data_IF_173540971461
#
_entry.id   IF_173540971461
#
_cell.length_a   1.000
_cell.length_b   1.000
_cell.length_c   1.000
_cell.angle_alpha   90.00
_cell.angle_beta   90.00
_cell.angle_gamma   90.00
#
_symmetry.space_group_name_H-M   'P 1'
#
loop_
_entity.id
_entity.type
_entity.pdbx_description
1 polymer ?
#
# COMPACT_ATOMS: atom_id res chain seq x y z
N UNK A 1 9.53 92.44 -8.26
CA UNK A 1 8.35 92.63 -7.20
C UNK A 1 7.58 93.92 -8.07
N UNK A 2 6.06 93.71 -8.81
CA UNK A 2 5.04 92.85 -7.99
C UNK A 2 4.04 92.30 -8.58
N UNK A 3 3.91 91.05 -8.34
CA UNK A 3 2.74 90.05 -8.48
C UNK A 3 1.68 90.71 -8.47
N UNK A 4 0.60 91.11 -9.44
CA UNK A 4 -0.40 91.21 -9.18
C UNK A 4 -1.88 90.22 -9.18
N UNK A 5 -2.37 90.06 -7.72
CA UNK A 5 -2.97 88.73 -7.80
C UNK A 5 -4.67 89.99 -8.85
N UNK A 6 -4.84 88.91 -9.85
CA UNK A 6 -6.12 89.26 -10.39
C UNK A 6 -6.68 88.26 -10.50
N UNK A 7 -7.74 87.95 -9.51
CA UNK A 7 -9.05 87.26 -9.81
C UNK A 7 -10.35 86.95 -11.17
N UNK A 8 -10.13 86.04 -11.67
CA UNK A 8 -11.06 85.68 -12.66
C UNK A 8 -12.15 85.02 -11.67
N UNK A 9 -12.91 86.12 -10.62
CA UNK A 9 -14.06 85.45 -9.88
C UNK A 9 -15.21 85.72 -11.85
N UNK A 10 -16.09 84.40 -11.63
CA UNK A 10 -16.71 84.63 -12.76
C UNK A 10 -16.26 83.80 -14.01
N UNK A 11 -15.37 82.79 -13.62
CA UNK A 11 -16.21 81.47 -14.30
C UNK A 11 -17.32 80.89 -13.90
N UNK A 12 -18.51 80.31 -14.49
CA UNK A 12 -19.81 79.87 -14.06
C UNK A 12 -18.95 78.64 -13.36
N UNK A 13 -19.34 78.38 -12.51
CA UNK A 13 -19.33 77.31 -12.17
C UNK A 13 -20.19 75.90 -12.80
N UNK A 14 -19.72 75.34 -13.80
CA UNK A 14 -20.91 74.44 -14.28
C UNK A 14 -20.72 73.38 -13.27
N UNK A 15 -22.41 73.47 -12.41
CA UNK A 15 -23.21 72.52 -12.05
C UNK A 15 -22.78 71.13 -12.46
N UNK A 16 -21.24 70.21 -11.69
CA UNK A 16 -21.07 69.22 -11.95
C UNK A 16 -22.14 68.34 -11.50
N UNK A 17 -23.03 68.40 -11.89
CA UNK A 17 -24.20 67.22 -11.38
C UNK A 17 -23.02 66.14 -11.60
N UNK A 18 -23.59 65.54 -9.85
CA UNK A 18 -22.40 64.43 -9.52
C UNK A 18 -23.21 63.52 -10.23
N UNK A 19 -23.02 62.70 -11.05
CA UNK A 19 -23.75 61.43 -11.57
C UNK A 19 -23.60 60.36 -10.41
N UNK A 20 -25.11 60.30 -10.76
CA UNK A 20 -25.03 59.18 -9.32
C UNK A 20 -24.57 57.86 -9.69
N UNK A 21 -23.22 57.54 -9.05
CA UNK A 21 -22.67 56.48 -9.32
C UNK A 21 -23.51 55.18 -9.22
N UNK A 22 -23.71 54.65 -10.46
CA UNK A 22 -24.78 53.96 -11.13
C UNK A 22 -24.75 52.57 -9.20
N UNK A 23 -25.93 52.70 -8.25
CA UNK A 23 -26.24 51.62 -7.88
C UNK A 23 -26.72 50.45 -8.81
N UNK A 24 -25.47 49.20 -8.78
CA UNK A 24 -26.00 48.34 -8.77
C UNK A 24 -24.30 47.44 -9.16
N UNK A 25 -23.47 47.58 -8.11
CA UNK A 25 -22.66 46.47 -7.71
C UNK A 25 -23.57 45.34 -7.67
N UNK A 26 -23.92 44.15 -8.35
CA UNK A 26 -24.51 42.83 -7.72
C UNK A 26 -24.01 41.98 -7.63
N UNK A 27 -23.30 41.75 -6.70
CA UNK A 27 -22.74 41.08 -5.83
C UNK A 27 -22.64 39.74 -6.61
N UNK A 28 -21.76 39.13 -7.43
CA UNK A 28 -22.11 37.89 -8.40
C UNK A 28 -22.01 36.87 -7.14
N UNK A 29 -23.26 36.09 -7.21
CA UNK A 29 -24.12 35.38 -6.26
C UNK A 29 -22.74 34.12 -6.65
N UNK A 30 -22.02 33.62 -5.59
CA UNK A 30 -21.49 32.35 -6.06
C UNK A 30 -22.05 31.45 -6.48
N UNK A 31 -22.00 31.24 -8.09
CA UNK A 31 -22.69 30.51 -8.84
C UNK A 31 -22.42 28.59 -8.16
N UNK A 32 -23.60 28.52 -7.47
CA UNK A 32 -23.57 27.54 -6.66
C UNK A 32 -23.25 26.13 -7.47
N UNK A 33 -23.92 26.20 -9.14
CA UNK A 33 -23.54 25.30 -9.81
C UNK A 33 -21.86 25.12 -10.23
N UNK A 34 -21.00 25.69 -10.11
CA UNK A 34 -19.54 25.62 -10.14
C UNK A 34 -19.11 25.36 -8.93
N UNK A 35 -19.54 25.59 -7.95
CA UNK A 35 -19.17 24.98 -6.62
C UNK A 35 -19.18 23.38 -7.02
N UNK A 36 -20.88 23.23 -7.17
CA UNK A 36 -21.15 21.37 -7.29
C UNK A 36 -20.44 20.40 -7.79
N UNK A 37 -20.26 21.38 -9.40
CA UNK A 37 -18.99 20.60 -10.29
C UNK A 37 -17.90 20.28 -10.01
N UNK A 38 -17.43 21.70 -9.26
CA UNK A 38 -16.00 21.73 -8.36
C UNK A 38 -16.03 20.06 -7.45
N UNK A 39 -16.51 20.14 -6.90
CA UNK A 39 -16.71 19.27 -5.60
C UNK A 39 -17.07 17.72 -6.13
N UNK A 40 -17.80 18.11 -7.08
CA UNK A 40 -18.69 16.54 -7.99
C UNK A 40 -17.18 16.19 -8.67
N UNK A 41 -16.56 16.91 -9.48
CA UNK A 41 -15.00 16.23 -10.23
C UNK A 41 -14.04 16.11 -8.93
N UNK A 42 -14.13 16.97 -8.16
CA UNK A 42 -13.10 16.19 -7.11
C UNK A 42 -13.51 14.94 -6.51
N UNK A 43 -14.44 14.80 -6.39
CA UNK A 43 -14.99 13.42 -5.77
C UNK A 43 -14.63 12.37 -6.77
N UNK A 44 -14.93 12.32 -7.76
CA UNK A 44 -14.83 11.34 -8.86
C UNK A 44 -13.43 11.16 -9.16
N UNK A 45 -12.86 12.07 -9.25
CA UNK A 45 -10.98 12.09 -9.07
C UNK A 45 -10.66 11.35 -7.96
N UNK A 46 -11.26 11.69 -6.79
CA UNK A 46 -10.78 11.07 -5.29
C UNK A 46 -11.49 9.36 -5.59
N UNK A 47 -12.17 8.81 -6.18
CA UNK A 47 -13.06 7.53 -6.32
C UNK A 47 -12.04 7.01 -7.10
N UNK A 48 -11.45 7.47 -8.39
CA UNK A 48 -10.82 6.80 -9.33
C UNK A 48 -9.35 6.58 -8.53
N UNK A 49 -9.05 7.56 -7.86
CA UNK A 49 -7.31 7.50 -7.55
C UNK A 49 -7.47 5.87 -6.26
N UNK A 50 -8.96 6.53 -5.41
CA UNK A 50 -9.25 5.19 -4.57
C UNK A 50 -8.89 3.97 -4.82
N UNK A 51 -10.32 3.56 -6.14
CA UNK A 51 -9.70 2.42 -7.12
C UNK A 51 -8.70 1.71 -7.56
N UNK A 52 -7.71 2.55 -7.91
CA UNK A 52 -6.78 2.61 -8.33
C UNK A 52 -5.56 2.48 -6.95
N UNK A 53 -5.55 2.94 -5.97
CA UNK A 53 -4.78 2.42 -5.05
C UNK A 53 -5.03 0.89 -4.50
N UNK A 54 -6.23 0.81 -4.19
CA UNK A 54 -6.53 -0.09 -3.92
C UNK A 54 -6.40 -1.67 -4.70
N UNK A 55 -6.65 -1.49 -6.18
CA UNK A 55 -6.37 -2.38 -7.21
C UNK A 55 -4.80 -3.28 -6.95
N UNK A 56 -4.05 -1.60 -6.65
CA UNK A 56 -2.35 -2.11 -6.59
C UNK A 56 -1.58 -2.49 -5.44
N UNK A 57 -2.65 -2.00 -4.58
CA UNK A 57 -2.72 -2.95 -3.35
C UNK A 57 -3.05 -4.95 -2.77
N UNK A 58 -4.13 -4.57 -3.74
CA UNK A 58 -5.01 -6.43 -3.93
C UNK A 58 -3.24 -6.82 -4.51
N UNK A 59 -3.03 -6.37 -6.16
CA UNK A 59 -2.15 -6.72 -6.70
C UNK A 59 -0.69 -7.10 -6.04
N UNK A 60 -0.40 -6.53 -5.26
CA UNK A 60 1.10 -6.29 -4.80
C UNK A 60 0.92 -7.59 -3.20
N UNK A 61 -0.50 -7.53 -2.78
CA UNK A 61 -0.50 -8.52 -1.40
C UNK A 61 -0.59 -10.25 -2.20
N UNK A 62 -1.45 -10.02 -3.25
CA UNK A 62 -1.57 -11.51 -3.53
C UNK A 62 -0.19 -11.84 -4.57
N UNK A 63 0.52 -10.56 -4.93
CA UNK A 63 2.28 -11.41 -5.27
C UNK A 63 2.77 -11.70 -3.92
N UNK A 64 2.69 -11.10 -3.14
CA UNK A 64 4.14 -11.32 -2.08
C UNK A 64 3.47 -12.57 -1.29
N UNK A 65 1.57 -13.06 -1.65
CA UNK A 65 1.32 -14.00 -1.03
C UNK A 65 1.34 -15.65 -1.61
N UNK A 66 1.48 -15.09 -2.65
CA UNK A 66 2.10 -16.12 -3.92
C UNK A 66 3.40 -16.31 -3.60
N UNK A 67 4.27 -15.64 -3.36
CA UNK A 67 5.77 -15.61 -3.41
C UNK A 67 6.10 -16.56 -2.16
N UNK A 68 5.59 -16.22 -0.77
CA UNK A 68 5.41 -17.07 0.41
C UNK A 68 5.17 -18.39 0.31
N UNK A 69 3.61 -18.64 -0.58
CA UNK A 69 3.74 -20.33 -0.91
C UNK A 69 4.36 -20.63 -1.52
N UNK A 70 4.71 -20.22 -2.68
CA UNK A 70 6.14 -20.79 -3.83
C UNK A 70 7.55 -21.03 -2.76
N UNK A 71 8.01 -20.12 -1.91
CA UNK A 71 8.96 -20.03 -1.14
C UNK A 71 8.74 -21.74 -0.31
N UNK A 72 7.98 -21.33 0.50
CA UNK A 72 7.37 -22.36 1.53
C UNK A 72 7.17 -23.84 0.99
N UNK A 73 6.87 -24.10 -0.29
CA UNK A 73 6.72 -25.44 -1.21
C UNK A 73 8.02 -25.79 -1.48
N UNK A 74 8.74 -24.85 -2.30
CA UNK A 74 10.68 -25.21 -2.31
C UNK A 74 11.27 -25.55 -1.67
N UNK A 75 10.92 -24.80 0.01
CA UNK A 75 11.22 -25.71 0.94
C UNK A 75 11.21 -26.95 1.10
N UNK A 76 10.05 -27.21 1.57
CA UNK A 76 9.47 -28.51 1.60
C UNK A 76 9.82 -29.51 0.60
N UNK A 77 9.53 -29.37 -0.67
CA UNK A 77 10.75 -29.99 -1.52
C UNK A 77 11.48 -30.11 -1.12
N UNK A 78 12.73 -29.17 -1.08
CA UNK A 78 13.86 -29.77 -0.83
C UNK A 78 14.09 -30.47 0.60
N UNK A 79 13.62 -30.33 1.20
CA UNK A 79 13.34 -30.92 2.85
C UNK A 79 13.31 -32.59 2.26
N UNK A 80 12.01 -33.23 1.97
CA UNK A 80 11.76 -34.06 1.00
C UNK A 80 12.55 -34.95 0.21
N UNK A 81 13.34 -34.10 -0.75
CA UNK A 81 14.46 -34.77 -1.95
C UNK A 81 15.37 -34.76 -0.61
N UNK A 82 15.36 -34.52 0.74
CA UNK A 82 16.92 -34.25 1.43
C UNK A 82 17.95 -33.61 0.26
N UNK A 83 17.31 -32.32 -0.40
CA UNK A 83 18.74 -31.81 -1.54
C UNK A 83 18.50 -29.97 -0.46
N UNK A 84 19.60 -30.12 0.20
CA UNK A 84 20.06 -28.79 0.42
C UNK A 84 20.67 -27.77 0.06
N UNK A 85 21.26 -27.98 -1.31
CA UNK A 85 21.32 -27.25 -2.48
C UNK A 85 20.42 -25.78 -3.00
N UNK A 86 19.02 -26.64 -3.33
CA UNK A 86 17.85 -26.43 -3.45
C UNK A 86 17.18 -25.48 -2.36
N UNK A 87 17.11 -26.10 -1.24
CA UNK A 87 17.10 -25.18 0.40
C UNK A 87 17.86 -23.86 0.06
N UNK A 88 19.29 -23.96 0.21
CA UNK A 88 19.98 -22.88 -0.12
C UNK A 88 19.52 -21.54 -1.26
N UNK A 89 19.30 -22.17 -2.37
CA UNK A 89 18.78 -21.28 -3.00
C UNK A 89 17.57 -20.47 -2.49
N UNK A 90 16.23 -20.83 -1.82
CA UNK A 90 15.37 -20.52 -1.24
C UNK A 90 15.76 -19.48 0.27
N UNK A 91 16.42 -20.28 1.22
CA UNK A 91 16.51 -19.50 2.42
C UNK A 91 17.78 -18.05 2.16
N UNK A 92 17.26 -17.12 2.97
CA UNK A 92 17.85 -15.80 3.09
C UNK A 92 19.31 -16.07 3.45
N UNK A 93 19.88 -15.38 3.06
CA UNK A 93 21.74 -15.56 2.79
C UNK A 93 21.96 -14.62 4.32
N UNK A 94 20.86 -13.64 4.80
CA UNK A 94 20.83 -12.71 5.92
C UNK A 94 21.42 -13.36 6.87
N UNK A 95 21.01 -14.52 7.66
CA UNK A 95 21.57 -14.84 8.44
C UNK A 95 22.28 -16.41 7.88
N UNK A 96 23.66 -16.52 7.84
CA UNK A 96 24.29 -17.06 7.39
C UNK A 96 24.56 -18.33 8.18
N UNK A 97 24.36 -18.16 9.86
CA UNK A 97 24.46 -19.27 10.70
C UNK A 97 23.09 -20.01 10.56
N UNK A 98 21.83 -19.83 10.90
CA UNK A 98 20.54 -19.85 10.83
C UNK A 98 20.37 -20.93 9.42
N UNK A 99 20.90 -20.57 8.31
CA UNK A 99 20.41 -20.75 7.01
C UNK A 99 21.69 -22.30 6.78
N UNK A 100 22.57 -22.08 7.14
CA UNK A 100 23.68 -23.13 7.70
C UNK A 100 23.14 -24.29 8.45
N UNK A 101 22.38 -24.00 9.54
CA UNK A 101 21.89 -24.98 10.36
C UNK A 101 20.77 -25.63 9.94
N UNK A 102 19.76 -24.99 8.85
CA UNK A 102 18.60 -25.53 8.21
C UNK A 102 18.74 -26.70 6.70
N UNK A 103 20.14 -25.87 6.76
CA UNK A 103 20.70 -26.97 5.21
C UNK A 103 21.11 -28.17 5.67
N UNK A 104 21.91 -28.46 6.63
CA UNK A 104 22.35 -29.06 7.64
C UNK A 104 20.88 -30.61 8.05
N UNK A 105 19.93 -29.96 8.15
CA UNK A 105 18.76 -30.46 9.25
C UNK A 105 17.91 -30.54 7.48
N UNK A 106 18.11 -30.49 6.54
CA UNK A 106 17.47 -31.02 4.90
C UNK A 106 18.42 -32.39 5.03
N UNK A 107 19.96 -32.13 4.88
CA UNK A 107 20.76 -32.93 4.74
C UNK A 107 21.01 -34.68 4.97
N UNK A 108 19.97 -34.38 6.41
CA UNK A 108 20.14 -34.99 7.88
C UNK A 108 18.34 -35.88 7.85
N UNK A 109 17.90 -35.27 6.97
CA UNK A 109 16.47 -35.63 6.85
C UNK A 109 15.28 -34.92 8.16
N UNK A 110 16.47 -33.86 8.98
CA UNK A 110 15.45 -34.04 10.55
C UNK A 110 14.66 -32.32 9.90
N UNK A 111 14.86 -32.13 9.01
CA UNK A 111 14.23 -30.29 8.51
C UNK A 111 12.63 -30.15 9.55
N UNK A 112 12.00 -31.38 9.73
CA UNK A 112 10.53 -31.10 10.51
C UNK A 112 10.97 -31.58 11.95
N UNK A 113 11.71 -32.06 12.17
CA UNK A 113 12.44 -33.17 13.38
C UNK A 113 12.71 -32.07 14.71
N UNK A 114 12.43 -32.31 15.72
CA UNK A 114 12.73 -31.55 16.91
C UNK A 114 12.71 -32.93 17.77
N UNK A 115 13.67 -33.54 17.66
CA UNK A 115 13.57 -35.06 18.44
C UNK A 115 14.04 -34.81 20.15
N UNK A 116 14.79 -33.41 20.17
CA UNK A 116 15.05 -33.07 21.52
C UNK A 116 14.38 -32.68 22.53
N UNK A 117 12.93 -31.83 21.65
CA UNK A 117 11.71 -31.97 22.23
C UNK A 117 10.92 -32.97 21.83
N UNK A 118 11.06 -33.87 21.75
CA UNK A 118 10.18 -35.26 21.81
C UNK A 118 9.15 -34.72 20.58
N UNK A 119 9.21 -33.71 19.57
CA UNK A 119 8.50 -33.25 18.84
C UNK A 119 8.86 -34.22 17.44
N UNK A 120 7.99 -35.16 16.96
CA UNK A 120 8.36 -35.82 15.95
C UNK A 120 7.11 -35.58 14.82
N UNK A 121 7.26 -35.72 13.69
CA UNK A 121 6.06 -36.04 12.79
C UNK A 121 5.48 -37.24 12.85
N UNK A 122 4.19 -37.14 13.02
CA UNK A 122 3.41 -38.16 13.09
C UNK A 122 3.08 -39.18 11.37
N UNK A 123 2.78 -38.18 10.81
CA UNK A 123 3.03 -38.55 9.26
C UNK A 123 4.08 -37.86 8.37
N UNK A 124 5.20 -38.16 7.69
CA UNK A 124 6.24 -37.66 7.09
C UNK A 124 5.96 -37.39 5.94
N UNK A 125 5.40 -37.88 5.35
CA UNK A 125 4.62 -37.74 3.96
C UNK A 125 3.98 -36.50 3.84
N UNK A 126 2.75 -36.21 4.69
CA UNK A 126 1.62 -35.14 4.64
C UNK A 126 2.81 -33.91 4.95
N UNK A 127 3.68 -33.74 5.94
CA UNK A 127 4.69 -32.30 6.09
C UNK A 127 5.17 -32.11 4.77
N UNK A 128 5.33 -32.74 3.66
CA UNK A 128 5.76 -32.16 2.67
C UNK A 128 5.13 -31.76 1.37
N UNK A 129 3.61 -32.21 1.91
CA UNK A 129 2.62 -31.84 1.33
C UNK A 129 2.70 -30.21 0.50
N UNK A 130 2.69 -29.63 -0.54
CA UNK A 130 2.08 -28.58 -0.81
C UNK A 130 1.51 -27.65 -0.26
N UNK A 131 1.15 -26.69 0.07
CA UNK A 131 0.69 -25.78 0.75
C UNK A 131 -0.21 -24.43 -0.07
N UNK A 132 -1.34 -24.38 -0.22
CA UNK A 132 -2.47 -23.61 -1.53
C UNK A 132 -3.20 -22.68 -0.45
N UNK A 133 -3.83 -21.67 -1.13
CA UNK A 133 -4.18 -20.72 0.12
C UNK A 133 -6.07 -21.11 -0.19
N UNK A 134 -6.30 -21.76 -1.42
CA UNK A 134 -7.09 -22.74 -1.49
C UNK A 134 -7.58 -24.17 -0.89
N UNK A 135 -6.59 -24.55 0.20
CA UNK A 135 -6.44 -25.75 0.60
C UNK A 135 -7.73 -25.68 1.73
N UNK A 136 -8.19 -26.46 2.20
CA UNK A 136 -9.01 -26.38 3.41
C UNK A 136 -8.70 -26.85 4.92
N UNK A 137 -7.14 -27.19 4.67
CA UNK A 137 -6.45 -26.84 6.02
C UNK A 137 -5.63 -25.02 6.04
N UNK A 138 -5.99 -24.39 5.18
CA UNK A 138 -5.27 -23.06 5.38
C UNK A 138 -6.32 -22.34 6.68
N UNK A 139 -5.37 -21.94 7.50
CA UNK A 139 -6.18 -21.26 8.64
C UNK A 139 -6.13 -19.60 8.53
N UNK A 140 -4.77 -19.24 8.27
CA UNK A 140 -4.44 -17.50 8.41
C UNK A 140 -2.82 -17.41 8.11
N UNK A 141 -2.58 -16.59 7.49
CA UNK A 141 -1.37 -15.66 6.96
C UNK A 141 -1.50 -14.55 7.53
N UNK A 142 -0.37 -14.23 8.49
CA UNK A 142 -0.36 -12.87 8.85
C UNK A 142 1.41 -12.72 8.49
N UNK A 143 1.62 -11.39 7.77
CA UNK A 143 2.46 -10.62 7.58
C UNK A 143 2.70 -10.11 8.72
N UNK A 144 4.05 -9.50 8.82
CA UNK A 144 4.49 -8.51 10.02
C UNK A 144 4.39 -6.98 8.96
N UNK A 145 4.42 -5.89 10.22
CA UNK A 145 4.23 -4.54 9.48
C UNK A 145 5.05 -4.26 8.75
N UNK A 146 6.53 -4.62 8.92
CA UNK A 146 7.82 -4.58 8.57
C UNK A 146 8.08 -5.01 7.30
N UNK A 147 6.93 -6.05 7.02
CA UNK A 147 7.07 -6.81 6.04
C UNK A 147 8.78 -8.16 5.42
N UNK A 148 9.35 -8.53 6.94
CA UNK A 148 10.40 -8.99 6.68
C UNK A 148 9.97 -10.14 7.30
N UNK A 149 8.61 -10.54 7.74
CA UNK A 149 8.56 -12.12 8.41
C UNK A 149 7.08 -12.19 7.74
N UNK A 150 6.85 -13.30 7.66
CA UNK A 150 5.44 -14.09 7.46
C UNK A 150 5.21 -15.50 8.19
N UNK A 151 4.20 -15.47 9.02
CA UNK A 151 3.49 -16.53 9.23
C UNK A 151 1.99 -17.80 8.68
N UNK A 152 2.88 -18.70 8.75
CA UNK A 152 1.75 -19.21 7.98
C UNK A 152 1.04 -20.38 8.78
N UNK A 153 -0.14 -20.61 9.14
CA UNK A 153 -0.82 -21.78 9.78
C UNK A 153 -1.77 -22.30 8.92
N UNK A 154 -1.59 -23.15 9.48
CA UNK A 154 -2.44 -24.70 8.86
C UNK A 154 -2.60 -26.17 9.52
N UNK A 155 -4.09 -26.32 9.48
CA UNK A 155 -4.58 -27.39 10.15
C UNK A 155 -3.84 -28.81 9.64
N UNK A 156 -3.26 -29.76 10.67
CA UNK A 156 -2.71 -30.83 10.07
C UNK A 156 -3.47 -31.91 10.47
N UNK A 157 -3.78 -33.07 9.61
CA UNK A 157 -5.01 -34.04 9.94
C UNK A 157 -4.12 -34.96 10.78
#
# INVERSE_FOLDING_TARGET
MSFEWQTEEDGEWEEQTWQEKPETAVSPNPPWRTIIIIVFLLSVAGIVIFQQANKRLDEATTAVESDIFASHNLLARAAAGLDPDLGRAVLSGRDMGWSQTQSNLMETGLFYEHAGMGLTLADADSAYAPLFREDERFIDLTLSPDLNSAELIYARD
#
